data_IF_604474445469
#
_entry.id   IF_604474445469
#
_cell.length_a   1.000
_cell.length_b   1.000
_cell.length_c   1.000
_cell.angle_alpha   90.00
_cell.angle_beta   90.00
_cell.angle_gamma   90.00
#
_symmetry.space_group_name_H-M   'P 1'
#
loop_
_entity.id
_entity.type
_entity.pdbx_description
1 polymer ?
#
# COMPACT_ATOMS: atom_id res chain seq x y z
N UNK A 1 -16.01 -9.51 4.47
CA UNK A 1 -15.03 -10.80 3.69
C UNK A 1 -14.99 -10.46 2.52
N UNK A 2 -13.50 -11.12 2.35
CA UNK A 2 -13.12 -10.86 0.93
C UNK A 2 -13.45 -11.77 -0.10
N UNK A 3 -13.74 -11.66 -1.20
CA UNK A 3 -14.57 -12.57 -2.11
C UNK A 3 -13.80 -13.99 -2.76
N UNK A 4 -12.60 -13.75 -2.02
CA UNK A 4 -11.70 -14.76 -2.54
C UNK A 4 -12.20 -16.52 -2.14
N UNK A 5 -12.31 -16.38 -0.39
CA UNK A 5 -12.94 -17.63 0.05
C UNK A 5 -14.07 -17.79 -0.47
N UNK A 6 -14.61 -17.59 -1.46
CA UNK A 6 -16.02 -17.83 -2.50
C UNK A 6 -15.18 -18.55 -3.72
N UNK A 7 -14.12 -18.50 -4.17
CA UNK A 7 -13.51 -18.78 -5.22
C UNK A 7 -12.09 -19.84 -5.02
N UNK A 8 -12.11 -20.13 -3.71
CA UNK A 8 -11.02 -20.80 -3.09
C UNK A 8 -9.81 -20.60 -3.84
N UNK A 9 -9.53 -19.13 -3.61
CA UNK A 9 -8.24 -18.21 -3.91
C UNK A 9 -7.40 -17.92 -2.99
N UNK A 10 -6.40 -18.03 -2.97
CA UNK A 10 -5.71 -17.92 -1.69
C UNK A 10 -5.62 -16.57 -1.57
N UNK A 11 -5.87 -15.30 -0.42
CA UNK A 11 -5.71 -14.62 -0.50
C UNK A 11 -4.20 -14.10 -0.54
N UNK A 12 -3.15 -14.62 0.47
CA UNK A 12 -2.11 -13.84 -0.37
C UNK A 12 -1.67 -13.89 -1.28
N UNK A 13 -1.97 -14.88 -2.98
CA UNK A 13 -2.14 -15.23 -4.14
C UNK A 13 -2.55 -13.31 -4.81
N UNK A 14 -3.83 -13.28 -4.01
CA UNK A 14 -4.34 -11.95 -4.46
C UNK A 14 -3.45 -10.32 -3.92
N UNK A 15 -3.07 -10.87 -3.15
CA UNK A 15 -2.47 -9.78 -2.39
C UNK A 15 -0.77 -9.55 -3.27
N UNK A 16 -0.52 -10.52 -3.64
CA UNK A 16 0.97 -10.67 -4.41
C UNK A 16 0.47 -9.90 -5.72
N UNK A 17 -0.37 -10.62 -6.56
CA UNK A 17 -0.75 -9.89 -7.60
C UNK A 17 -1.46 -8.81 -7.51
N UNK A 18 -2.09 -8.51 -6.77
CA UNK A 18 -3.10 -6.97 -6.40
C UNK A 18 -1.68 -5.87 -6.05
N UNK A 19 -0.88 -6.31 -5.06
CA UNK A 19 -0.16 -5.34 -4.92
C UNK A 19 1.00 -4.97 -6.05
N UNK A 20 1.44 -5.69 -7.13
CA UNK A 20 1.94 -5.33 -8.00
C UNK A 20 1.06 -4.47 -8.67
N UNK A 21 -0.02 -5.30 -9.37
CA UNK A 21 -0.66 -4.08 -10.20
C UNK A 21 -1.14 -2.95 -9.57
N UNK A 22 -0.86 -2.73 -8.21
CA UNK A 22 -1.30 -1.01 -7.56
C UNK A 22 -0.10 -0.46 -7.77
N UNK A 23 1.34 -1.13 -7.45
CA UNK A 23 2.45 -0.33 -7.87
C UNK A 23 2.53 0.39 -9.26
N UNK A 24 2.29 -0.81 -10.32
CA UNK A 24 2.85 -0.24 -11.90
C UNK A 24 1.70 0.42 -11.90
N UNK A 25 0.43 0.71 -11.77
CA UNK A 25 -0.16 2.00 -11.92
C UNK A 25 -0.07 3.46 -11.22
N UNK A 26 1.03 3.07 -10.24
CA UNK A 26 1.90 4.53 -9.52
C UNK A 26 2.92 4.96 -10.57
N UNK A 27 3.19 4.30 -12.06
CA UNK A 27 4.41 4.50 -12.52
C UNK A 27 5.11 6.19 -12.63
N UNK A 28 4.20 7.21 -12.21
CA UNK A 28 4.84 8.34 -12.16
C UNK A 28 5.38 8.82 -11.21
N UNK A 29 5.42 8.10 -9.88
CA UNK A 29 6.33 8.15 -9.17
C UNK A 29 7.72 7.65 -9.05
N UNK A 30 8.22 7.26 -10.34
CA UNK A 30 9.41 6.78 -10.89
C UNK A 30 9.46 5.57 -10.40
N UNK A 31 10.87 4.80 -10.65
CA UNK A 31 11.39 3.76 -10.42
C UNK A 31 10.85 3.24 -8.96
N UNK A 32 11.63 3.64 -7.80
CA UNK A 32 11.21 3.88 -6.53
C UNK A 32 10.21 4.11 -5.90
N UNK A 33 9.46 4.88 -6.24
CA UNK A 33 7.88 5.44 -5.61
C UNK A 33 7.34 3.90 -6.05
N UNK A 34 7.54 3.38 -7.05
CA UNK A 34 7.04 1.90 -7.71
C UNK A 34 6.73 1.17 -6.36
N UNK A 35 8.05 0.98 -6.13
CA UNK A 35 8.94 -0.40 -5.23
C UNK A 35 8.10 -0.23 -3.75
N UNK A 36 8.14 1.45 -3.61
CA UNK A 36 7.51 1.57 -2.25
C UNK A 36 6.09 1.68 -2.19
N UNK A 37 5.81 1.88 -3.30
CA UNK A 37 3.97 1.38 -3.17
C UNK A 37 3.79 0.15 -3.45
N UNK A 38 4.26 -0.54 -4.59
CA UNK A 38 4.12 -2.09 -4.27
C UNK A 38 4.09 -2.45 -2.37
N UNK A 39 5.64 -2.25 -2.02
CA UNK A 39 5.74 -2.72 -0.40
C UNK A 39 4.51 -2.64 0.19
N UNK A 40 4.65 -1.06 0.48
CA UNK A 40 3.10 -0.38 1.47
C UNK A 40 1.95 -0.93 1.00
N UNK A 41 1.30 -1.37 -0.19
CA UNK A 41 0.18 -1.70 -0.31
C UNK A 41 0.00 -3.83 -0.43
N UNK A 42 1.26 -4.19 -0.10
CA UNK A 42 1.58 -5.37 0.36
C UNK A 42 1.53 -5.91 1.73
N UNK A 43 1.86 -4.70 2.58
CA UNK A 43 1.79 -4.51 3.96
C UNK A 43 0.30 -4.14 4.43
N UNK A 44 -0.56 -3.20 3.81
CA UNK A 44 -1.79 -3.25 3.53
C UNK A 44 -2.66 -4.10 3.59
N UNK A 45 -2.49 -5.05 2.29
CA UNK A 45 -3.27 -6.39 2.21
C UNK A 45 -2.85 -7.32 3.38
N UNK A 46 -1.57 -7.68 3.68
CA UNK A 46 -1.31 -8.46 4.62
C UNK A 46 -1.89 -8.18 6.09
N UNK A 47 -2.12 -7.00 6.43
CA UNK A 47 -2.74 -6.54 7.65
C UNK A 47 -3.94 -6.95 6.96
N UNK A 48 -4.88 -6.66 6.04
CA UNK A 48 -6.53 -7.09 6.10
C UNK A 48 -6.32 -8.98 6.46
N UNK A 49 -5.44 -9.33 5.44
CA UNK A 49 -5.63 -10.76 5.81
C UNK A 49 -4.97 -11.47 7.17
N UNK A 50 -4.37 -10.52 7.87
CA UNK A 50 -4.83 -11.27 9.27
C UNK A 50 -5.29 -10.52 10.20
N UNK A 51 -6.12 -9.65 9.90
CA UNK A 51 -7.35 -9.02 10.72
C UNK A 51 -8.65 -9.04 9.97
N UNK A 52 -8.56 -9.32 8.92
CA UNK A 52 -10.03 -9.40 8.64
C UNK A 52 -10.90 -7.99 8.35
N UNK A 53 -9.82 -6.95 8.65
CA UNK A 53 -10.41 -5.47 9.01
C UNK A 53 -10.10 -4.64 7.82
N UNK A 54 -11.12 -4.03 7.09
CA UNK A 54 -10.58 -3.10 6.24
C UNK A 54 -10.28 -1.52 7.15
N UNK A 55 -11.09 -1.44 8.53
CA UNK A 55 -10.78 -0.10 9.25
C UNK A 55 -9.49 -0.04 9.37
N UNK A 56 -8.77 -1.26 10.08
CA UNK A 56 -7.20 -1.18 10.37
C UNK A 56 -6.56 -1.06 9.04
N UNK A 57 -7.07 -1.43 7.95
CA UNK A 57 -6.39 -0.77 6.76
C UNK A 57 -6.45 0.22 6.59
N UNK A 58 -7.73 0.90 6.19
CA UNK A 58 -7.73 1.87 6.28
C UNK A 58 -6.89 3.01 7.20
N UNK A 59 -7.09 2.75 8.66
CA UNK A 59 -6.31 3.27 9.24
C UNK A 59 -4.94 3.76 8.95
N UNK A 60 -4.64 2.76 8.55
CA UNK A 60 -2.78 2.54 8.37
C UNK A 60 -2.69 3.24 7.55
N UNK A 61 -3.55 3.03 6.27
CA UNK A 61 -2.88 4.10 5.06
C UNK A 61 -2.85 5.21 5.73
N UNK A 62 -4.13 6.16 6.00
CA UNK A 62 -3.95 7.33 6.46
C UNK A 62 -2.81 7.75 7.74
N UNK A 63 -2.82 6.72 8.50
CA UNK A 63 -1.72 7.29 9.20
C UNK A 63 -0.19 7.21 8.54
N UNK A 64 0.23 5.94 7.45
CA UNK A 64 1.64 6.36 6.86
C UNK A 64 1.64 8.23 5.88
N UNK A 65 -0.09 7.98 5.15
CA UNK A 65 -0.28 9.62 4.24
C UNK A 65 0.37 10.96 5.44
N UNK A 66 -0.26 10.81 6.69
CA UNK A 66 -0.47 11.71 7.99
C UNK A 66 1.13 11.97 7.96
N UNK A 67 1.84 11.08 8.34
CA UNK A 67 3.77 10.66 8.30
C UNK A 67 4.59 11.25 7.45
N UNK A 68 4.22 11.07 6.16
CA UNK A 68 4.83 11.52 4.66
C UNK A 68 4.28 12.61 4.71
N UNK A 69 3.16 13.61 5.10
CA UNK A 69 3.27 14.91 5.24
C UNK A 69 3.50 15.23 5.86
N UNK A 70 4.15 14.83 7.42
CA UNK A 70 4.37 15.50 8.39
C UNK A 70 5.51 15.60 8.40
N UNK A 71 6.53 14.60 7.84
CA UNK A 71 7.89 14.45 7.55
C UNK A 71 8.33 15.68 6.70
N UNK A 72 7.94 15.54 5.27
CA UNK A 72 8.36 16.37 4.13
C UNK A 72 7.77 17.63 4.11
N UNK A 73 6.45 18.14 4.73
CA UNK A 73 6.21 19.64 4.84
C UNK A 73 6.65 20.42 6.34
N UNK A 74 6.68 19.14 7.76
CA UNK A 74 6.96 19.87 8.70
C UNK A 74 8.04 20.00 8.80
N UNK A 75 9.20 18.77 7.99
CA UNK A 75 10.70 19.38 8.36
C UNK A 75 11.23 19.97 6.95
N UNK A 76 10.71 20.49 6.61
CA UNK A 76 11.07 20.99 4.80
C UNK A 76 11.83 20.38 4.02
N UNK A 77 11.76 19.11 3.64
CA UNK A 77 12.55 18.40 2.93
C UNK A 77 12.01 18.38 1.90
N UNK A 78 13.12 18.53 0.89
CA UNK A 78 12.47 18.68 -0.23
C UNK A 78 11.46 17.25 -1.31
N UNK A 79 10.45 18.01 -2.16
CA UNK A 79 10.00 17.01 -2.47
C UNK A 79 10.37 16.09 -2.75
N UNK A 80 9.98 14.65 -2.80
CA UNK A 80 10.16 12.89 -2.92
C UNK A 80 10.85 13.23 -4.07
N UNK A 81 12.38 12.84 -3.72
CA UNK A 81 13.54 12.43 -5.16
C UNK A 81 13.33 11.51 -5.85
N UNK A 82 11.73 11.39 -6.17
CA UNK A 82 11.44 10.00 -7.05
C UNK A 82 11.19 10.39 -8.35
N UNK A 83 11.57 11.74 -8.86
CA UNK A 83 11.35 12.14 -10.28
C UNK A 83 12.42 11.55 -11.21
#
# INVERSE_FOLDING_TARGET
GAPGAAFGVSPWALAVVSSVAFALGHGAQGRVGVAVTGALGLALAAGFILTDSLLVVVVAHYLVNALEFLVHEGLGLPDPVWS
#
